data_IF_345204385626
#
_entry.id   IF_345204385626
#
_cell.length_a   1.000
_cell.length_b   1.000
_cell.length_c   1.000
_cell.angle_alpha   90.00
_cell.angle_beta   90.00
_cell.angle_gamma   90.00
#
_symmetry.space_group_name_H-M   'P 1'
#
loop_
_entity.id
_entity.type
_entity.pdbx_description
1 polymer ?
#
# COMPACT_ATOMS: atom_id res chain seq x y z
N UNK A 1 -29.51 1.48 6.25
CA UNK A 1 -28.87 0.79 6.75
C UNK A 1 -28.15 0.33 5.38
N UNK A 2 -26.18 -0.15 5.38
CA UNK A 2 -25.80 -0.09 4.61
C UNK A 2 -25.70 1.44 3.70
N UNK A 3 -24.30 1.62 3.66
CA UNK A 3 -23.64 2.20 2.68
C UNK A 3 -21.85 2.70 3.07
N UNK A 4 -21.39 2.47 4.22
CA UNK A 4 -19.72 3.03 4.49
C UNK A 4 -19.08 1.87 3.31
N UNK A 5 -19.65 0.82 3.54
CA UNK A 5 -19.08 -0.60 2.87
C UNK A 5 -18.68 -0.24 1.41
N UNK A 6 -19.66 0.40 0.75
CA UNK A 6 -19.35 0.64 -0.74
C UNK A 6 -18.58 1.74 -1.23
N UNK A 7 -18.51 2.93 -0.53
CA UNK A 7 -18.12 3.75 -0.58
C UNK A 7 -16.23 3.72 -0.27
N UNK A 8 -16.06 2.54 0.39
CA UNK A 8 -14.54 1.80 0.51
C UNK A 8 -13.36 1.42 -0.41
N UNK A 9 -14.44 0.74 -0.98
CA UNK A 9 -14.37 -0.27 -2.53
C UNK A 9 -13.73 0.05 -3.26
N UNK A 10 -14.21 1.33 -3.60
CA UNK A 10 -14.70 2.46 -4.71
C UNK A 10 -13.18 2.70 -4.51
N UNK A 11 -12.59 3.64 -3.82
CA UNK A 11 -11.71 4.18 -3.31
C UNK A 11 -10.22 3.18 -3.58
N UNK A 12 -10.36 2.20 -2.95
CA UNK A 12 -9.06 1.40 -2.97
C UNK A 12 -9.27 0.77 -4.46
N UNK A 13 -9.70 0.47 -5.08
CA UNK A 13 -10.21 0.34 -6.51
C UNK A 13 -9.70 1.60 -7.71
N UNK A 14 -9.81 2.53 -7.02
CA UNK A 14 -9.55 3.43 -8.21
C UNK A 14 -8.08 3.83 -7.94
N UNK A 15 -7.45 3.17 -6.90
CA UNK A 15 -5.65 2.75 -6.92
C UNK A 15 -5.19 2.33 -6.98
N UNK A 16 -5.83 1.21 -7.81
CA UNK A 16 -5.39 -0.21 -7.54
C UNK A 16 -4.44 -0.45 -9.14
N UNK A 17 -3.41 -0.92 -9.09
CA UNK A 17 -2.34 -1.21 -9.73
C UNK A 17 -2.25 -2.82 -10.82
N UNK A 18 -1.95 -2.60 -12.19
CA UNK A 18 -1.74 -3.99 -12.65
C UNK A 18 -0.03 -4.12 -13.49
N UNK A 19 0.19 -5.03 -12.58
CA UNK A 19 1.87 -5.32 -13.13
C UNK A 19 1.55 -5.79 -14.20
N UNK A 20 2.78 -6.50 -15.04
CA UNK A 20 3.09 -6.86 -16.44
C UNK A 20 2.62 -7.86 -16.71
N UNK A 21 2.22 -8.57 -15.12
CA UNK A 21 1.95 -10.06 -15.12
C UNK A 21 0.07 -10.14 -14.83
N UNK A 22 -0.69 -9.16 -14.75
CA UNK A 22 -1.79 -9.19 -14.80
C UNK A 22 -2.28 -9.19 -13.03
N UNK A 23 -1.20 -8.85 -12.00
CA UNK A 23 -1.65 -8.52 -10.94
C UNK A 23 -1.67 -7.55 -10.38
N UNK A 24 -3.06 -7.57 -9.30
CA UNK A 24 -3.06 -6.47 -8.63
C UNK A 24 -2.64 -5.73 -7.73
N UNK A 25 -2.12 -5.03 -7.61
CA UNK A 25 -0.95 -4.55 -6.63
C UNK A 25 -1.87 -2.58 -6.09
N UNK A 26 -1.31 -2.58 -4.67
CA UNK A 26 -1.46 -1.35 -4.79
C UNK A 26 -0.07 -0.68 -3.66
N UNK A 27 0.01 0.47 -3.77
CA UNK A 27 1.21 0.92 -3.33
C UNK A 27 1.11 1.72 -1.65
N UNK A 28 1.72 1.91 -1.03
CA UNK A 28 1.65 2.15 -0.02
C UNK A 28 1.44 3.79 0.71
N UNK A 29 1.88 4.37 -0.26
CA UNK A 29 2.17 5.57 -0.33
C UNK A 29 0.41 6.45 -1.50
N UNK A 30 0.00 5.27 -1.95
CA UNK A 30 -1.07 5.94 -2.41
C UNK A 30 -2.71 5.24 -1.00
N UNK A 31 -2.28 3.87 -0.41
CA UNK A 31 -3.13 3.31 0.63
C UNK A 31 -2.99 4.47 1.99
N UNK A 32 -1.49 5.12 2.23
CA UNK A 32 -1.92 5.91 3.35
C UNK A 32 -2.69 7.19 3.10
N UNK A 33 -2.56 7.83 1.89
CA UNK A 33 -3.63 8.99 1.01
C UNK A 33 -5.20 8.64 1.36
N UNK A 34 -5.38 7.22 1.10
CA UNK A 34 -7.09 6.75 0.95
C UNK A 34 -7.46 6.33 2.50
N UNK A 35 -6.26 6.34 3.53
CA UNK A 35 -6.63 5.58 4.20
C UNK A 35 -6.49 7.33 5.78
N UNK A 36 -6.50 8.10 5.00
CA UNK A 36 -6.19 9.23 5.83
C UNK A 36 -5.02 9.48 7.08
N UNK A 37 -3.82 8.76 6.46
CA UNK A 37 -2.72 9.07 7.18
C UNK A 37 -1.80 10.12 6.83
N UNK A 38 -1.72 10.85 7.96
CA UNK A 38 -0.70 12.33 7.54
C UNK A 38 0.79 12.11 7.47
N UNK A 39 1.21 10.86 7.79
CA UNK A 39 2.76 10.73 7.60
C UNK A 39 2.81 9.14 7.42
N UNK A 40 3.42 9.05 6.22
CA UNK A 40 4.38 7.78 5.95
C UNK A 40 5.14 6.76 7.21
N UNK A 41 5.99 7.21 8.24
CA UNK A 41 6.78 6.82 9.38
C UNK A 41 5.43 5.86 10.31
N UNK A 42 4.14 6.32 10.58
CA UNK A 42 3.35 5.86 11.08
C UNK A 42 2.46 4.63 10.47
N UNK A 43 2.16 5.00 8.80
CA UNK A 43 1.92 4.32 8.01
C UNK A 43 2.70 2.74 8.24
N UNK A 44 4.04 2.58 8.13
CA UNK A 44 5.16 1.70 7.77
C UNK A 44 5.00 1.23 8.99
N UNK A 45 4.29 0.96 10.30
CA UNK A 45 4.27 0.61 11.46
C UNK A 45 2.77 -0.38 10.92
N UNK A 46 1.93 0.39 10.58
CA UNK A 46 0.70 -0.14 10.00
C UNK A 46 1.21 -1.80 9.35
N UNK A 47 1.97 -1.28 8.22
CA UNK A 47 2.23 -2.19 7.30
C UNK A 47 3.13 -3.59 8.02
N UNK A 48 3.80 -3.23 8.69
CA UNK A 48 4.48 -4.08 9.35
C UNK A 48 4.31 -4.91 10.43
N UNK A 49 2.76 -4.37 11.32
CA UNK A 49 2.10 -5.25 12.10
C UNK A 49 0.92 -6.05 10.86
N UNK A 50 0.71 -5.95 9.72
CA UNK A 50 0.03 -6.40 8.74
C UNK A 50 0.62 -7.46 8.19
N UNK A 51 2.09 -7.42 8.32
CA UNK A 51 3.12 -8.83 7.67
C UNK A 51 3.04 -9.15 8.59
N UNK A 52 3.63 -9.13 9.89
CA UNK A 52 3.54 -10.04 11.19
C UNK A 52 2.41 -10.56 11.47
N UNK A 53 1.07 -10.05 11.38
CA UNK A 53 0.17 -10.96 10.97
C UNK A 53 -0.29 -11.87 10.04
N UNK A 54 0.08 -11.30 8.96
CA UNK A 54 0.42 -12.57 7.83
C UNK A 54 0.78 -13.20 7.98
N UNK A 55 1.93 -13.18 8.38
CA UNK A 55 3.25 -14.61 8.98
C UNK A 55 2.71 -15.15 10.04
N UNK A 56 1.83 -14.52 10.65
CA UNK A 56 1.14 -15.60 12.26
C UNK A 56 0.27 -16.31 11.40
N UNK A 57 -0.74 -15.91 10.51
CA UNK A 57 -1.78 -16.14 9.59
C UNK A 57 -1.42 -18.01 9.13
N UNK A 58 0.29 -17.99 9.37
CA UNK A 58 0.69 -19.30 8.01
C UNK A 58 0.51 -18.89 6.60
N UNK A 59 0.57 -17.08 6.19
CA UNK A 59 1.09 -16.49 4.79
C UNK A 59 2.13 -16.43 5.30
N UNK A 60 3.06 -16.21 3.28
CA UNK A 60 4.30 -15.61 3.83
C UNK A 60 4.13 -13.96 3.19
N UNK A 61 4.78 -13.09 4.23
CA UNK A 61 4.14 -12.14 4.25
C UNK A 61 5.14 -11.29 3.26
N UNK A 62 6.09 -11.82 2.45
CA UNK A 62 7.40 -11.64 1.60
C UNK A 62 6.75 -11.74 0.31
N UNK A 63 5.71 -12.45 0.14
CA UNK A 63 4.69 -12.78 -1.26
C UNK A 63 3.72 -11.44 -1.13
N UNK A 64 3.30 -11.10 -0.27
CA UNK A 64 2.19 -10.37 -0.11
C UNK A 64 2.98 -8.64 0.02
N UNK A 65 3.79 -8.27 0.73
CA UNK A 65 4.49 -6.94 0.76
C UNK A 65 6.04 -6.77 0.02
N UNK A 66 6.13 -6.20 -1.08
CA UNK A 66 7.18 -6.06 -1.96
C UNK A 66 7.51 -4.77 -1.35
N UNK A 67 9.40 -4.60 -0.16
CA UNK A 67 9.90 -3.27 -0.44
C UNK A 67 10.41 -2.76 -1.27
N UNK A 68 9.65 -1.55 -2.41
CA UNK A 68 10.76 -0.68 -3.29
C UNK A 68 10.58 0.07 -2.85
N UNK A 69 11.76 0.81 -4.15
CA UNK A 69 11.96 2.44 -4.17
C UNK A 69 11.35 2.81 -5.17
N UNK A 70 10.78 4.25 -4.58
CA UNK A 70 10.21 4.62 -5.65
C UNK A 70 10.44 6.20 -5.68
N UNK A 71 10.18 7.03 -6.94
CA UNK A 71 11.19 8.28 -7.04
C UNK A 71 10.07 8.89 -6.63
N UNK A 72 9.98 9.78 -5.71
CA UNK A 72 9.05 11.05 -5.23
C UNK A 72 9.94 12.49 -5.44
N UNK A 73 9.12 13.58 -5.94
CA UNK A 73 9.19 14.83 -6.03
C UNK A 73 9.01 15.23 -4.17
N UNK A 74 10.70 15.86 -4.12
CA UNK A 74 10.62 16.46 -3.41
C UNK A 74 10.55 17.88 -3.19
N UNK A 75 10.25 18.65 -4.24
CA UNK A 75 9.76 20.45 -4.38
C UNK A 75 11.41 20.44 -5.39
N UNK A 76 10.88 21.93 -5.94
CA UNK A 76 12.12 22.51 -7.05
C UNK A 76 12.12 21.31 -8.41
N UNK A 77 11.79 20.59 -8.55
CA UNK A 77 11.72 19.95 -9.50
C UNK A 77 12.80 18.51 -9.53
N UNK A 78 13.58 18.49 -8.19
CA UNK A 78 14.08 17.57 -8.39
C UNK A 78 13.23 16.07 -7.60
N UNK A 79 13.88 14.77 -7.83
CA UNK A 79 13.30 13.47 -7.34
C UNK A 79 13.96 12.56 -6.35
N UNK A 80 13.51 12.29 -5.24
CA UNK A 80 14.39 11.44 -4.38
C UNK A 80 13.94 9.97 -4.37
N UNK A 81 15.00 8.74 -4.66
CA UNK A 81 14.40 8.24 -4.24
C UNK A 81 13.93 7.23 -2.70
N UNK A 82 13.07 6.89 -2.56
CA UNK A 82 12.65 6.63 -1.34
C UNK A 82 12.09 5.49 -1.11
N UNK A 83 12.09 4.83 -0.13
CA UNK A 83 11.25 3.64 0.16
C UNK A 83 9.77 3.72 0.65
N UNK A 84 9.26 2.76 -0.42
CA UNK A 84 8.00 2.29 -0.85
C UNK A 84 7.50 0.60 -0.53
N UNK A 85 6.74 0.49 -0.33
CA UNK A 85 6.16 -1.04 -0.14
C UNK A 85 4.56 -1.18 -1.40
N UNK A 86 5.19 -2.63 -1.92
CA UNK A 86 3.72 -3.01 -2.66
C UNK A 86 2.93 -4.02 -2.23
N UNK A 87 1.60 -3.64 -2.20
CA UNK A 87 0.74 -4.89 -1.26
C UNK A 87 -0.22 -5.35 -2.48
N UNK A 88 -0.18 -6.65 -2.19
CA UNK A 88 -1.02 -7.21 -3.17
C UNK A 88 -2.56 -7.74 -2.37
N UNK A 89 -3.42 -7.70 -3.36
CA UNK A 89 -4.79 -8.02 -2.81
C UNK A 89 -5.04 -8.57 -1.94
N UNK A 90 -4.23 -10.19 -1.50
CA UNK A 90 -4.62 -10.50 -0.18
C UNK A 90 -3.19 -10.50 0.45
N UNK A 91 -2.54 -9.40 1.32
CA UNK A 91 -1.92 -8.84 2.26
C UNK A 91 -2.80 -8.70 3.71
#
# INVERSE_FOLDING_TARGET
>A
MNDIASVNESLFESIKHVNEYGQEYWTARELLRALEYNEYRFFKKVIEKAMTACEASGGNGSDHFVQVHDMVPIGSGAEREVEDYRLSRYA
#
